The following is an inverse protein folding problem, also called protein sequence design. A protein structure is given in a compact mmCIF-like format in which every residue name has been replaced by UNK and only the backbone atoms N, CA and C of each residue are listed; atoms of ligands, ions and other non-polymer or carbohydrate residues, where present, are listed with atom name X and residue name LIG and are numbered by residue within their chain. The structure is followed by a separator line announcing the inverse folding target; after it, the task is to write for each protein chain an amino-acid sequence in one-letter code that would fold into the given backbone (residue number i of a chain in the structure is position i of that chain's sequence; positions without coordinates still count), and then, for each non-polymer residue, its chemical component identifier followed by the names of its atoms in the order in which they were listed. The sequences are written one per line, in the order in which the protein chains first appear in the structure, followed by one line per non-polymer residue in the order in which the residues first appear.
data_IF_710846840231
#
_entry.id   IF_710846840231
#
_cell.length_a   1.000
_cell.length_b   1.000
_cell.length_c   1.000
_cell.angle_alpha   90.00
_cell.angle_beta   90.00
_cell.angle_gamma   90.00
#
_symmetry.space_group_name_H-M   'P 1'
#
loop_
_entity.id
_entity.type
_entity.pdbx_description
1 polymer ?
#
# COMPACT_ATOMS: atom_id res chain seq x y z
N UNK A 1 -4.96 18.64 5.66
CA UNK A 1 -4.04 17.80 6.70
C UNK A 1 -4.54 16.06 7.52
N UNK A 2 -3.41 15.73 7.35
CA UNK A 2 -3.47 14.12 7.74
C UNK A 2 -4.49 13.46 9.22
N UNK A 3 -5.51 12.98 9.39
CA UNK A 3 -5.60 12.64 10.57
C UNK A 3 -5.25 11.52 11.78
N UNK A 4 -4.80 11.92 12.75
CA UNK A 4 -4.15 11.19 13.40
C UNK A 4 -4.93 10.36 13.81
N UNK A 5 -4.97 8.84 14.01
CA UNK A 5 -6.04 7.61 14.35
C UNK A 5 -5.20 7.01 15.64
N UNK A 6 -3.78 6.59 15.49
CA UNK A 6 -2.99 5.98 16.74
C UNK A 6 -1.82 6.51 16.92
N UNK A 7 -1.14 6.27 17.73
CA UNK A 7 0.35 6.84 17.97
C UNK A 7 1.16 5.89 15.89
N UNK A 8 1.62 7.19 15.75
CA UNK A 8 2.47 7.12 14.67
C UNK A 8 1.42 6.62 13.16
N UNK A 9 0.80 6.37 12.90
CA UNK A 9 -0.56 5.99 12.23
C UNK A 9 -1.44 7.51 12.01
N UNK A 10 -1.57 7.86 10.50
CA UNK A 10 -2.31 9.15 10.48
C UNK A 10 -3.44 8.15 8.94
N UNK A 11 -3.91 9.20 8.79
CA UNK A 11 -5.35 8.80 7.39
C UNK A 11 -5.98 10.06 7.07
N UNK A 12 -5.27 9.53 5.24
CA UNK A 12 -5.53 10.90 4.54
C UNK A 12 -6.29 10.76 3.22
N UNK A 13 -6.02 11.77 2.46
CA UNK A 13 -6.37 11.84 1.22
C UNK A 13 -5.23 11.48 0.50
N UNK A 14 -5.70 11.49 -1.19
CA UNK A 14 -4.64 12.38 -1.91
C UNK A 14 -3.89 13.20 -2.38
N UNK A 15 -4.68 14.48 -1.95
CA UNK A 15 -3.77 15.63 -1.45
C UNK A 15 -3.17 15.74 -0.25
N UNK A 16 -3.22 15.14 0.67
CA UNK A 16 -2.56 15.02 1.94
C UNK A 16 -1.11 14.32 1.92
N UNK A 17 -1.15 13.11 1.24
CA UNK A 17 -0.17 12.55 0.38
C UNK A 17 0.60 13.42 -0.39
N UNK A 18 -0.21 14.30 -1.60
CA UNK A 18 1.18 15.10 -2.36
C UNK A 18 1.43 15.88 -1.83
N UNK A 19 1.06 16.30 -1.06
CA UNK A 19 1.77 17.62 0.22
C UNK A 19 2.76 17.37 1.23
N UNK A 20 2.73 15.97 1.64
CA UNK A 20 4.01 15.02 2.48
C UNK A 20 4.83 15.17 1.40
N UNK A 21 4.29 14.16 0.08
CA UNK A 21 5.26 13.93 -0.96
C UNK A 21 6.09 15.54 -1.48
N UNK A 22 5.64 16.61 -1.39
CA UNK A 22 6.01 17.45 -2.69
C UNK A 22 6.91 18.68 -1.28
N UNK A 23 6.11 18.75 -0.61
CA UNK A 23 7.08 19.69 0.36
C UNK A 23 8.06 18.91 1.69
N UNK A 24 7.54 17.74 2.10
CA UNK A 24 7.85 16.92 3.10
C UNK A 24 6.90 17.13 4.51
N UNK A 25 7.56 16.40 5.68
CA UNK A 25 7.31 16.24 6.58
C UNK A 25 8.15 15.86 7.72
N UNK A 26 8.51 16.29 8.75
CA UNK A 26 9.16 15.96 9.72
C UNK A 26 8.91 14.60 10.61
N UNK A 27 7.20 14.62 10.82
CA UNK A 27 6.43 13.41 11.08
C UNK A 27 6.18 12.29 10.82
N UNK A 28 5.74 12.40 9.44
CA UNK A 28 5.73 10.96 8.38
C UNK A 28 6.89 10.44 7.66
N UNK A 29 7.32 9.28 7.77
CA UNK A 29 8.62 8.99 6.85
C UNK A 29 8.37 7.54 5.88
N UNK A 30 6.72 6.99 6.42
CA UNK A 30 6.25 6.25 5.58
C UNK A 30 4.83 6.09 4.91
N UNK A 31 4.71 6.46 3.42
CA UNK A 31 3.08 6.36 2.95
C UNK A 31 2.63 5.12 2.55
N UNK A 32 1.81 4.79 2.34
CA UNK A 32 0.96 3.38 1.74
C UNK A 32 -0.36 3.88 1.33
N UNK A 33 0.20 3.89 -0.13
CA UNK A 33 -1.32 4.17 -0.99
C UNK A 33 -1.91 3.04 -1.75
N UNK A 34 -2.99 3.61 -1.21
CA UNK A 34 -4.07 1.92 -1.89
C UNK A 34 -4.92 2.85 -2.64
N UNK A 35 -4.68 2.54 -3.91
CA UNK A 35 -5.50 3.01 -4.89
C UNK A 35 -5.36 2.11 -6.47
N UNK A 36 -6.24 2.44 -7.50
CA UNK A 36 -6.63 1.26 -8.52
C UNK A 36 -5.56 1.06 -9.40
N UNK A 37 -4.61 1.51 -9.04
CA UNK A 37 -3.17 1.72 -9.78
C UNK A 37 -1.82 1.83 -8.85
N UNK A 38 -0.88 1.25 -9.25
CA UNK A 38 0.75 1.36 -8.20
C UNK A 38 1.17 2.76 -8.91
N UNK A 39 0.87 3.05 -9.98
CA UNK A 39 1.97 3.96 -10.83
C UNK A 39 1.93 5.12 -9.99
N UNK A 40 3.19 5.92 -9.82
CA UNK A 40 2.87 7.62 -8.87
C UNK A 40 2.29 8.44 -10.07
N UNK A 41 2.53 8.32 -11.22
CA UNK A 41 1.97 8.93 -11.91
C UNK A 41 0.46 9.46 -12.01
N UNK A 42 -0.73 8.46 -11.03
CA UNK A 42 -1.63 9.32 -10.32
C UNK A 42 -1.93 10.71 -9.81
N UNK A 43 -0.78 10.88 -9.11
CA UNK A 43 -0.86 12.28 -8.60
C UNK A 43 -0.80 13.61 -9.92
N UNK A 44 -0.14 13.03 -10.36
CA UNK A 44 0.27 13.78 -11.97
C UNK A 44 -1.07 14.19 -12.87
N UNK A 45 -2.26 12.81 -13.08
CA UNK A 45 -3.00 12.95 -13.82
C UNK A 45 -4.40 13.41 -12.68
N UNK A 46 -4.27 13.38 -11.17
CA UNK A 46 -4.93 14.08 -10.06
C UNK A 46 -5.20 15.70 -10.37
N UNK A 47 -3.73 16.24 -10.28
CA UNK A 47 -3.60 17.82 -10.60
C UNK A 47 -1.97 17.73 -11.12
N UNK A 48 -3.02 18.37 -12.26
CA UNK A 48 -1.52 18.92 -13.26
C UNK A 48 -0.93 19.89 -12.49
N UNK A 49 0.66 19.20 -13.18
CA UNK A 49 1.65 20.40 -12.58
C UNK A 49 2.45 19.34 -11.04
N UNK A 50 2.04 18.46 -10.45
CA UNK A 50 2.52 17.77 -9.50
C UNK A 50 3.57 16.62 -10.50
N UNK A 51 4.88 17.04 -10.06
CA UNK A 51 5.53 16.15 -10.37
C UNK A 51 6.42 15.49 -8.98
N UNK A 52 6.48 14.33 -8.81
CA UNK A 52 7.27 13.82 -7.28
C UNK A 52 7.66 12.60 -7.93
N UNK A 53 9.19 12.94 -8.04
CA UNK A 53 10.53 11.50 -8.20
C UNK A 53 10.29 10.59 -7.59
N UNK A 54 10.36 9.62 -8.17
CA UNK A 54 10.61 8.58 -7.42
C UNK A 54 11.27 7.30 -8.02
N UNK A 55 12.10 6.62 -6.81
CA UNK A 55 12.87 5.58 -6.71
C UNK A 55 12.44 4.12 -7.07
N UNK A 56 11.86 2.96 -7.66
CA UNK A 56 11.75 1.72 -7.14
C UNK A 56 12.53 1.28 -6.77
N UNK A 57 12.13 0.22 -5.36
CA UNK A 57 12.74 -0.46 -4.53
C UNK A 57 12.43 -1.57 -5.35
N UNK A 58 11.09 -2.46 -4.97
CA UNK A 58 10.68 -3.91 -5.13
C UNK A 58 9.28 -3.93 -5.75
N UNK A 59 8.85 -4.69 -6.45
CA UNK A 59 7.73 -5.18 -6.83
C UNK A 59 7.57 -6.45 -6.42
N UNK A 60 6.14 -6.67 -6.00
CA UNK A 60 5.85 -8.27 -5.65
C UNK A 60 4.58 -8.59 -6.87
N UNK A 61 4.90 -9.35 -7.04
CA UNK A 61 3.43 -10.40 -8.41
C UNK A 61 2.75 -11.12 -7.51
N UNK A 62 1.64 -11.46 -7.71
CA UNK A 62 1.17 -12.56 -7.22
C UNK A 62 1.38 -13.92 -8.28
N UNK A 63 1.79 -15.01 -8.45
CA UNK A 63 1.89 -15.96 -9.23
C UNK A 63 0.41 -16.41 -8.39
N UNK A 64 -0.20 -17.06 -9.94
CA UNK A 64 -1.18 -17.55 -9.99
C UNK A 64 -0.51 -19.70 -10.14
N UNK A 65 -0.09 -20.11 -8.98
CA UNK A 65 -0.35 -21.81 -9.15
C UNK A 65 -1.13 -22.33 -9.37
N UNK A 66 -2.00 -22.73 -10.39
CA UNK A 66 -2.64 -23.36 -10.79
C UNK A 66 -2.81 -24.41 -10.54
N UNK A 67 -3.65 -24.91 -9.61
CA UNK A 67 -3.49 -26.73 -9.74
C UNK A 67 -3.87 -27.66 -11.31
N UNK A 68 -2.93 -28.70 -11.49
CA UNK A 68 -2.99 -29.35 -12.17
C UNK A 68 -4.52 -29.44 -12.58
N UNK A 69 -4.41 -29.62 -14.08
CA UNK A 69 -5.57 -30.51 -14.59
C UNK A 69 -5.54 -30.13 -16.40
N UNK A 70 -5.33 -31.62 -17.14
CA UNK A 70 -5.35 -31.54 -18.55
C UNK A 70 -4.58 -30.78 -19.72
N UNK A 71 -3.56 -31.81 -20.17
CA UNK A 71 -3.27 -32.39 -21.23
C UNK A 71 -3.20 -31.40 -22.61
N UNK A 72 -2.22 -31.63 -23.31
CA UNK A 72 -1.65 -30.54 -24.52
C UNK A 72 -1.87 -29.02 -24.91
N UNK A 73 -0.92 -28.41 -25.65
CA UNK A 73 0.16 -28.77 -26.60
C UNK A 73 1.03 -27.92 -27.05
N UNK A 74 1.90 -28.00 -28.03
CA UNK A 74 3.37 -27.37 -27.70
C UNK A 74 2.96 -25.67 -28.65
N UNK A 75 4.14 -24.96 -28.08
CA UNK A 75 4.70 -23.57 -28.56
C UNK A 75 3.49 -22.36 -28.66
N UNK A 76 3.41 -21.54 -27.62
CA UNK A 76 3.65 -20.19 -27.35
C UNK A 76 4.00 -19.76 -26.32
N UNK A 77 4.79 -18.66 -26.33
CA UNK A 77 4.80 -18.04 -24.93
C UNK A 77 3.73 -16.92 -24.32
N UNK A 78 3.00 -17.94 -23.47
CA UNK A 78 1.66 -16.74 -22.74
C UNK A 78 2.64 -16.16 -21.44
N UNK A 79 3.09 -15.28 -21.90
CA UNK A 79 2.99 -14.32 -20.34
C UNK A 79 1.43 -14.78 -19.49
N UNK A 80 1.21 -15.60 -18.63
CA UNK A 80 0.09 -15.18 -17.81
C UNK A 80 0.30 -13.79 -16.94
N UNK A 81 -0.72 -13.06 -17.02
CA UNK A 81 -0.64 -11.22 -16.51
C UNK A 81 -0.34 -11.81 -15.27
N UNK A 82 0.52 -11.67 -14.51
CA UNK A 82 1.54 -11.41 -12.98
C UNK A 82 0.81 -10.24 -12.51
N UNK A 83 -0.46 -10.44 -11.64
CA UNK A 83 -0.95 -9.45 -11.04
C UNK A 83 -0.04 -8.53 -10.04
N UNK A 84 0.74 -7.70 -10.15
CA UNK A 84 1.07 -6.57 -9.17
C UNK A 84 0.35 -6.70 -8.10
N UNK A 85 1.16 -7.39 -6.62
CA UNK A 85 0.67 -7.02 -5.64
C UNK A 85 1.03 -5.93 -4.93
N UNK A 86 2.24 -5.80 -4.65
CA UNK A 86 2.58 -4.09 -4.43
C UNK A 86 3.80 -3.56 -4.84
N UNK A 87 3.84 -2.34 -5.41
CA UNK A 87 5.57 -1.86 -5.22
C UNK A 87 5.50 -0.74 -4.10
N UNK A 88 6.95 -1.51 -3.82
CA UNK A 88 7.86 -0.25 -3.00
C UNK A 88 8.90 0.58 -3.66
N UNK A 89 8.95 1.95 -3.21
CA UNK A 89 9.44 2.90 -3.85
C UNK A 89 9.99 3.46 -2.80
N UNK A 90 11.15 4.34 -3.10
CA UNK A 90 11.55 5.73 -2.92
C UNK A 90 10.54 7.20 -3.09
N UNK A 91 10.17 8.17 -2.46
CA UNK A 91 9.44 9.13 -3.03
C UNK A 91 9.46 9.96 -2.51
N UNK A 92 9.37 11.53 -2.79
CA UNK A 92 9.33 12.61 -2.64
C UNK A 92 10.74 13.34 -3.18
N UNK A 93 10.56 14.64 -3.37
CA UNK A 93 11.88 15.74 -3.75
C UNK A 93 13.27 15.03 -3.51
N UNK A 94 13.76 14.51 -2.08
CA UNK A 94 14.73 13.83 -1.48
C UNK A 94 15.20 12.23 -1.80
N UNK A 95 13.76 11.51 -1.94
CA UNK A 95 13.95 10.32 -1.92
C UNK A 95 13.80 9.78 -0.63
N UNK A 96 13.41 10.66 0.58
CA UNK A 96 13.29 10.08 1.31
C UNK A 96 12.04 9.33 2.36
N UNK A 97 10.82 9.29 1.44
CA UNK A 97 10.10 8.66 2.24
C UNK A 97 9.66 7.14 1.63
N UNK A 98 9.45 6.23 2.12
CA UNK A 98 9.11 5.03 1.94
C UNK A 98 7.89 4.76 1.56
N UNK A 99 7.62 5.10 0.26
CA UNK A 99 5.71 4.58 -0.15
C UNK A 99 5.67 3.14 -0.55
N UNK A 100 4.70 2.64 0.01
CA UNK A 100 4.21 1.31 -0.80
C UNK A 100 3.01 1.59 -1.48
N UNK A 101 2.90 0.93 -2.83
CA UNK A 101 1.48 1.36 -3.86
C UNK A 101 1.21 -0.12 -3.82
N UNK A 102 0.02 -0.56 -3.22
CA UNK A 102 -0.64 -1.62 -3.86
C UNK A 102 -2.38 -1.19 -4.57
N UNK A 103 -2.06 -1.91 -5.70
CA UNK A 103 -2.87 -1.62 -6.84
C UNK A 103 -4.68 -2.24 -6.48
N UNK A 104 -5.29 -2.22 -5.62
CA UNK A 104 -6.58 -2.71 -5.65
C UNK A 104 -7.76 -2.18 -6.37
N UNK A 105 -8.50 -2.66 -7.37
CA UNK A 105 -9.42 -2.47 -8.03
C UNK A 105 -10.98 -3.45 -7.33
N UNK A 106 -11.48 -2.68 -6.95
CA UNK A 106 -13.03 -3.06 -6.47
C UNK A 106 -13.74 -3.98 -7.38
N UNK A 107 -13.19 -5.36 -7.58
CA UNK A 107 -13.61 -6.35 -8.24
C UNK A 107 -14.01 -7.28 -7.09
N UNK A 108 -14.99 -8.44 -7.30
CA UNK A 108 -15.06 -9.19 -5.96
C UNK A 108 -14.47 -10.17 -6.35
N UNK A 109 -13.36 -10.30 -7.10
CA UNK A 109 -12.89 -11.41 -7.73
C UNK A 109 -11.07 -11.59 -7.26
N UNK A 110 -10.63 -10.20 -6.19
CA UNK A 110 -9.73 -10.11 -6.36
C UNK A 110 -8.92 -10.59 -4.96
N UNK A 111 -7.90 -11.47 -4.36
CA UNK A 111 -7.89 -11.78 -3.06
C UNK A 111 -7.37 -10.96 -2.11
N UNK A 112 -8.33 -10.16 -1.61
CA UNK A 112 -8.02 -8.97 -1.07
C UNK A 112 -7.32 -9.26 0.57
N UNK A 113 -7.45 -10.21 0.82
CA UNK A 113 -7.07 -11.34 2.21
C UNK A 113 -5.20 -11.06 1.37
N UNK A 114 -4.79 -11.66 1.10
CA UNK A 114 -3.50 -11.38 0.51
C UNK A 114 -2.40 -10.13 0.69
N UNK A 115 -3.42 -8.92 0.25
CA UNK A 115 -2.80 -7.60 0.12
C UNK A 115 -3.02 -6.96 1.44
N UNK A 116 -4.30 -7.31 2.28
CA UNK A 116 -4.21 -6.91 3.52
C UNK A 116 -3.19 -7.07 4.81
N UNK A 117 -2.91 -8.21 4.34
CA UNK A 117 -1.76 -9.03 5.17
C UNK A 117 -0.38 -7.94 4.62
N UNK A 118 0.05 -8.00 3.73
CA UNK A 118 1.06 -7.40 3.51
C UNK A 118 1.03 -5.68 4.01
N UNK A 119 -0.23 -5.19 3.70
CA UNK A 119 -0.33 -3.65 3.80
C UNK A 119 -0.51 -3.58 5.97
N UNK A 120 -0.85 -4.30 6.58
CA UNK A 120 -0.79 -4.35 7.92
C UNK A 120 0.73 -4.99 8.58
N UNK A 121 1.63 -5.70 7.43
CA UNK A 121 2.55 -5.80 8.14
C UNK A 121 3.92 -4.97 7.69
N UNK A 122 3.49 -3.56 6.76
CA UNK A 122 4.17 -2.67 6.46
C UNK A 122 3.96 -1.60 7.30
N UNK A 123 2.57 -1.90 7.54
CA UNK A 123 2.11 -0.30 8.56
C UNK A 123 2.86 -0.65 10.18
N UNK A 124 3.03 -1.97 10.97
CA UNK A 124 3.37 -2.16 11.67
C UNK A 124 5.15 -2.00 11.69
N UNK A 125 5.93 -2.13 10.56
CA UNK A 125 7.36 -2.00 10.73
C UNK A 125 7.34 -0.80 10.75
N UNK A 126 6.52 0.17 9.75
CA UNK A 126 6.70 1.68 9.68
C UNK A 126 6.84 2.52 10.75
N UNK A 127 5.51 2.08 11.77
CA UNK A 127 4.96 2.50 12.53
C UNK A 127 6.33 2.39 14.01
N UNK A 128 7.37 1.37 14.13
CA UNK A 128 8.48 0.97 14.62
C UNK A 128 9.66 2.06 14.31
N UNK A 129 9.84 2.33 12.67
CA UNK A 129 11.08 3.28 12.64
C UNK A 129 10.28 4.58 12.57
N UNK A 130 8.84 4.85 12.16
CA UNK A 130 8.73 6.58 12.83
C UNK A 130 6.99 6.47 12.17
N UNK A 131 6.48 7.15 11.32
CA UNK A 131 5.13 7.86 11.24
C UNK A 131 4.64 6.69 9.93
N UNK A 132 3.46 6.35 9.69
CA UNK A 132 3.12 5.88 8.51
C UNK A 132 1.59 6.72 8.22
N UNK A 133 1.64 7.16 7.11
CA UNK A 133 0.53 7.62 6.49
C UNK A 133 -0.13 7.12 5.46
N UNK A 134 -1.21 6.17 5.55
CA UNK A 134 -2.10 5.64 4.99
C UNK A 134 -3.04 6.38 3.95
N UNK A 135 -3.46 6.41 3.11
CA UNK A 135 -4.12 7.38 2.17
C UNK A 135 -4.63 6.30 0.66
N UNK A 136 -5.96 6.53 0.76
CA UNK A 136 -6.50 6.90 -0.51
C UNK A 136 -7.07 7.62 -1.57
N UNK A 137 -7.80 7.56 -2.83
CA UNK A 137 -8.19 9.38 -3.17
C UNK A 137 -8.82 9.92 -2.77
N UNK A 138 -10.19 9.48 -2.06
CA UNK A 138 -10.71 10.56 -1.33
C UNK A 138 -10.78 10.64 0.28
N UNK A 139 -9.70 9.90 0.36
CA UNK A 139 -9.79 9.36 1.74
C UNK A 139 -10.84 8.78 2.52
N UNK A 140 -11.60 8.31 2.20
CA UNK A 140 -13.23 8.18 2.61
C UNK A 140 -14.03 6.72 1.89
N UNK A 141 -13.17 6.41 0.64
CA UNK A 141 -13.64 5.67 -0.02
C UNK A 141 -12.59 4.60 -0.41
N UNK A 142 -12.79 2.63 -0.48
CA UNK A 142 -14.13 2.51 -0.20
C UNK A 142 -13.71 1.53 0.63
N UNK A 143 -14.31 1.47 2.43
CA UNK A 143 -14.60 0.18 3.07
C UNK A 143 -13.00 0.02 3.59
N UNK A 144 -11.89 -0.45 2.58
CA UNK A 144 -10.35 -0.99 3.23
C UNK A 144 -9.99 0.17 4.03
N UNK A 145 -9.80 1.35 3.86
CA UNK A 145 -8.89 2.08 4.68
C UNK A 145 -10.01 2.13 6.12
N UNK A 146 -10.88 1.62 6.27
CA UNK A 146 -11.53 1.80 6.99
C UNK A 146 -11.62 0.49 8.20
N UNK A 147 -11.25 -0.36 6.79
CA UNK A 147 -11.51 -1.36 7.50
C UNK A 147 -9.99 -1.91 8.27
N UNK A 148 -8.75 -1.52 7.64
CA UNK A 148 -7.64 -1.69 8.03
C UNK A 148 -7.21 -0.52 9.34
N UNK A 149 -8.17 0.24 9.09
CA UNK A 149 -7.95 1.65 10.29
C UNK A 149 -8.74 0.78 11.56
N UNK A 150 -10.17 0.25 11.20
CA UNK A 150 -10.55 -0.31 12.36
C UNK A 150 -9.89 -2.00 12.71
N UNK A 151 -9.39 -2.48 12.03
CA UNK A 151 -8.45 -3.92 11.92
C UNK A 151 -7.15 -3.27 12.89
N UNK A 152 -6.53 -2.56 12.72
CA UNK A 152 -5.61 -2.21 13.14
C UNK A 152 -5.78 -1.60 14.72
N UNK A 153 -7.19 -0.99 14.61
CA UNK A 153 -7.54 -0.35 16.52
C UNK A 153 -8.04 -1.56 16.77
N UNK A 154 -8.86 -2.29 16.88
CA UNK A 154 -9.39 -3.46 17.08
C UNK A 154 -8.37 -4.61 17.45
N UNK A 155 -7.64 -5.42 16.78
CA UNK A 155 -6.40 -5.85 17.20
C UNK A 155 -5.23 -5.72 17.64
N UNK A 156 -4.71 -4.60 18.17
CA UNK A 156 -4.17 -3.93 18.43
C UNK A 156 -4.52 -4.01 20.50
N UNK A 157 -5.40 -4.77 20.39
CA UNK A 157 -5.71 -5.42 21.79
C UNK A 157 -5.61 -6.91 21.45
N UNK A 158 -5.68 -7.36 20.91
CA UNK A 158 -5.92 -9.06 20.75
C UNK A 158 -5.08 -9.97 19.94
N UNK A 159 -3.79 -9.07 19.06
CA UNK A 159 -2.71 -10.13 18.57
C UNK A 159 -1.64 -10.09 19.26
N UNK A 160 -1.49 -10.64 19.93
CA UNK A 160 -0.72 -11.25 20.30
C UNK A 160 -0.34 -12.21 21.34
N UNK A 161 -1.32 -13.29 21.72
CA UNK A 161 -0.88 -14.37 22.33
C UNK A 161 0.82 -15.21 21.85
N UNK A 162 1.70 -14.72 22.08
CA UNK A 162 3.21 -15.28 21.98
C UNK A 162 3.98 -14.53 22.42
N UNK A 163 4.64 -14.03 23.80
CA UNK A 163 5.41 -13.46 24.15
C UNK A 163 5.89 -14.56 25.19
N UNK A 164 6.11 -15.76 24.97
CA UNK A 164 6.00 -17.00 25.76
C UNK A 164 7.24 -17.90 25.19
N UNK A 165 8.64 -17.35 25.04
CA UNK A 165 9.72 -18.97 25.21
C UNK A 165 10.65 -17.61 26.31
N UNK A 166 10.48 -17.35 27.54
CA UNK A 166 11.09 -16.89 28.93
C UNK A 166 11.26 -18.56 29.28
#
# INVERSE_FOLDING_TARGET
MPYLVRDHLFIGNIGDAAEVLQHGSDEITHILSVLSSASISFFSEWRSGISIPTKEIRKEYVGYSGNADAITDETKSSSTPKKLLYLLENAGKDLKFIRMAVPLRDMENENLLDSLDVCLDFIEESRKEGSVLVHCFAGVSRRYCFYMARMLILLGGWLRPNFLVQ
#
